data_IF_763326201592
#
_entry.id   IF_763326201592
#
_cell.length_a   1.000
_cell.length_b   1.000
_cell.length_c   1.000
_cell.angle_alpha   90.00
_cell.angle_beta   90.00
_cell.angle_gamma   90.00
#
_symmetry.space_group_name_H-M   'P 1'
#
loop_
_entity.id
_entity.type
_entity.pdbx_description
1 polymer ?
#
# COMPACT_ATOMS: atom_id res chain seq x y z
N UNK A 1 0.31 -20.57 -3.97
CA UNK A 1 -0.27 -21.79 -3.84
C UNK A 1 -1.47 -21.71 -2.69
N UNK A 2 -3.26 -22.38 -3.18
CA UNK A 2 -4.03 -22.19 -2.82
C UNK A 2 -4.11 -21.79 -1.28
N UNK A 3 -3.17 -22.07 0.03
CA UNK A 3 -3.44 -21.58 1.04
C UNK A 3 -2.90 -20.24 1.69
N UNK A 4 -2.35 -19.45 1.02
CA UNK A 4 -1.94 -18.35 1.01
C UNK A 4 -3.31 -17.32 0.94
N UNK A 5 -3.86 -17.72 -0.19
CA UNK A 5 -4.90 -16.88 -0.71
C UNK A 5 -6.17 -17.20 0.73
N UNK A 6 -6.45 -18.31 0.93
CA UNK A 6 -7.27 -18.26 2.34
C UNK A 6 -6.93 -17.51 3.26
N UNK A 7 -6.07 -17.53 3.66
CA UNK A 7 -5.43 -16.91 5.22
C UNK A 7 -5.86 -15.08 4.44
N UNK A 8 -5.54 -14.27 3.64
CA UNK A 8 -5.71 -12.62 3.06
C UNK A 8 -7.06 -12.86 3.23
N UNK A 9 -8.04 -13.81 2.43
CA UNK A 9 -9.57 -13.86 2.76
C UNK A 9 -10.17 -13.96 4.05
N UNK A 10 -9.53 -14.48 5.00
CA UNK A 10 -10.59 -14.54 5.99
C UNK A 10 -9.72 -13.41 6.58
N UNK A 11 -8.55 -13.07 6.80
CA UNK A 11 -7.80 -11.38 7.32
C UNK A 11 -8.83 -10.30 7.21
N UNK A 12 -9.31 -10.23 5.47
CA UNK A 12 -10.14 -8.97 4.78
C UNK A 12 -11.24 -9.33 5.25
N UNK A 13 -11.78 -10.40 5.64
CA UNK A 13 -13.23 -10.25 6.29
C UNK A 13 -13.66 -10.11 7.21
N UNK A 14 -12.39 -10.52 8.49
CA UNK A 14 -12.71 -10.13 9.75
C UNK A 14 -11.92 -8.39 9.97
N UNK A 15 -11.88 -7.66 8.84
CA UNK A 15 -11.91 -6.40 8.69
C UNK A 15 -12.93 -5.26 8.83
N UNK A 16 -14.21 -6.06 8.48
CA UNK A 16 -15.64 -5.21 8.72
C UNK A 16 -16.22 -5.47 9.66
N UNK A 17 -15.33 -5.77 11.49
CA UNK A 17 -16.12 -6.26 12.39
C UNK A 17 -15.54 -5.04 12.87
N UNK A 18 -16.51 -3.31 13.28
CA UNK A 18 -16.62 -2.61 14.37
C UNK A 18 -15.27 -2.81 15.54
N UNK A 19 -14.33 -1.59 14.70
CA UNK A 19 -13.14 -0.83 15.55
C UNK A 19 -13.93 0.27 16.70
N UNK A 20 -14.26 -0.33 18.06
CA UNK A 20 -14.44 0.83 19.08
C UNK A 20 -13.22 1.67 19.34
N UNK A 21 -13.95 3.17 19.04
CA UNK A 21 -13.45 4.13 18.78
C UNK A 21 -12.30 4.11 20.21
N UNK A 22 -10.98 3.97 20.22
CA UNK A 22 -9.75 4.67 21.14
C UNK A 22 -9.22 5.54 19.74
N UNK A 23 -9.11 6.54 20.57
CA UNK A 23 -8.28 7.85 20.23
C UNK A 23 -6.63 7.24 19.65
N UNK A 24 -6.36 6.56 18.79
CA UNK A 24 -5.70 6.67 17.96
C UNK A 24 -4.44 7.08 17.76
N UNK A 25 -3.33 7.62 18.15
CA UNK A 25 -2.80 8.45 17.48
C UNK A 25 -2.76 8.42 16.46
N UNK A 26 -2.34 9.61 15.33
CA UNK A 26 -1.96 9.58 13.55
C UNK A 26 -0.55 8.75 13.81
N UNK A 27 -0.67 7.97 12.40
CA UNK A 27 0.71 7.10 12.76
C UNK A 27 1.79 8.06 12.93
N UNK A 28 2.60 7.97 13.81
CA UNK A 28 3.78 8.39 14.17
C UNK A 28 4.58 7.69 12.20
N UNK A 29 4.26 9.02 11.47
CA UNK A 29 4.66 8.61 10.60
C UNK A 29 6.96 9.14 10.89
N UNK A 30 7.61 7.63 10.52
CA UNK A 30 9.16 7.96 11.02
C UNK A 30 9.65 9.66 10.56
N UNK A 31 10.23 9.43 10.86
CA UNK A 31 11.18 11.15 10.65
C UNK A 31 11.66 11.39 9.75
N UNK A 32 11.37 10.54 8.58
CA UNK A 32 11.93 10.61 7.39
C UNK A 32 11.04 11.78 6.54
N UNK A 33 10.92 13.21 6.99
CA UNK A 33 10.64 13.98 6.85
C UNK A 33 11.06 15.19 5.22
N UNK A 34 10.18 15.67 4.81
CA UNK A 34 10.66 16.81 4.11
C UNK A 34 11.86 16.37 2.46
N UNK A 35 12.52 15.83 2.58
CA UNK A 35 13.41 15.02 1.73
C UNK A 35 13.38 13.56 2.02
N UNK A 36 12.73 12.84 1.72
CA UNK A 36 12.97 11.59 2.47
C UNK A 36 13.86 10.57 2.08
N UNK A 37 14.74 10.40 3.07
CA UNK A 37 16.29 9.99 3.17
C UNK A 37 15.70 8.15 3.25
N UNK A 38 15.75 7.52 1.80
CA UNK A 38 15.48 6.35 1.59
C UNK A 38 16.41 5.53 2.74
N UNK A 39 17.37 5.56 2.70
CA UNK A 39 18.57 5.15 3.31
C UNK A 39 17.76 4.48 4.86
N UNK A 40 17.57 5.84 5.17
CA UNK A 40 17.32 6.00 6.69
C UNK A 40 16.22 4.67 7.22
N UNK A 41 15.27 5.25 6.30
CA UNK A 41 14.29 4.64 6.31
C UNK A 41 14.51 2.86 6.02
N UNK A 42 15.22 2.30 5.29
CA UNK A 42 15.82 1.14 5.25
C UNK A 42 16.72 0.54 6.19
N UNK A 43 17.35 1.59 6.75
CA UNK A 43 18.16 1.33 8.27
C UNK A 43 16.93 0.95 9.17
N UNK A 44 16.11 1.81 9.26
CA UNK A 44 15.18 1.71 10.73
C UNK A 44 14.23 0.47 10.33
N UNK A 45 14.19 0.16 9.05
CA UNK A 45 13.13 -1.10 8.90
C UNK A 45 13.91 -1.73 7.95
N UNK A 46 14.17 -2.80 7.38
CA UNK A 46 15.21 -4.16 6.45
C UNK A 46 13.83 -4.32 5.59
N UNK A 47 12.77 -4.11 6.00
CA UNK A 47 11.55 -4.60 4.84
C UNK A 47 11.50 -3.57 4.08
N UNK A 48 12.02 -2.18 4.35
CA UNK A 48 11.64 -1.20 3.45
C UNK A 48 11.96 -1.32 2.10
N UNK A 49 11.04 -1.44 1.12
CA UNK A 49 11.15 -1.07 -0.19
C UNK A 49 10.72 -0.06 -1.12
N UNK A 50 10.07 0.95 -0.62
CA UNK A 50 9.94 2.08 -1.40
C UNK A 50 8.87 3.03 -0.08
N UNK A 51 8.80 4.87 -1.07
CA UNK A 51 7.98 5.28 -0.49
C UNK A 51 6.62 5.78 -1.36
N UNK A 52 5.67 5.71 -0.83
CA UNK A 52 5.00 5.80 -1.66
C UNK A 52 4.30 7.16 -1.40
N UNK A 53 3.59 8.21 -2.46
CA UNK A 53 2.78 9.51 -2.32
C UNK A 53 2.56 9.93 -3.44
N UNK A 54 1.08 10.26 -3.20
CA UNK A 54 0.22 10.84 -3.87
C UNK A 54 -0.03 12.23 -3.46
N UNK A 55 0.49 13.59 -4.40
CA UNK A 55 0.81 14.49 -4.34
C UNK A 55 -0.97 15.62 -3.90
N UNK A 56 -0.29 16.20 -2.70
CA UNK A 56 -1.72 17.17 -2.67
C UNK A 56 -2.88 16.04 -1.55
N UNK A 57 -2.34 14.70 -1.55
CA UNK A 57 -3.26 14.11 -0.86
C UNK A 57 -2.58 13.61 0.72
N UNK A 58 -3.31 12.78 1.65
CA UNK A 58 -2.61 12.62 2.47
C UNK A 58 -2.00 10.90 2.51
N UNK A 59 -2.06 10.35 1.24
CA UNK A 59 -0.99 9.20 0.89
C UNK A 59 -0.02 9.78 0.72
N UNK A 60 0.75 9.72 1.92
CA UNK A 60 2.52 9.75 1.53
C UNK A 60 2.71 8.72 2.84
N UNK A 61 3.51 7.64 2.23
CA UNK A 61 3.93 6.55 3.37
C UNK A 61 5.16 5.33 2.72
N UNK A 62 5.34 4.68 3.86
CA UNK A 62 6.82 3.93 3.54
C UNK A 62 6.05 2.52 3.11
N UNK A 63 6.14 1.93 1.92
CA UNK A 63 6.23 0.34 1.38
C UNK A 63 7.38 -0.21 1.93
N UNK A 64 6.51 -1.87 2.92
CA UNK A 64 7.63 -2.72 2.92
C UNK A 64 7.48 -4.08 1.73
N UNK A 65 8.47 -4.48 1.55
CA UNK A 65 7.89 -5.64 1.30
C UNK A 65 8.27 -7.22 2.04
N UNK A 66 7.21 -7.76 2.05
CA UNK A 66 6.97 -8.72 2.82
C UNK A 66 6.28 -10.68 2.14
N UNK A 67 6.86 -11.35 3.27
CA UNK A 67 5.89 -12.25 3.15
C UNK A 67 4.86 -12.77 3.90
N UNK A 68 5.33 -12.36 5.05
CA UNK A 68 4.64 -12.26 6.54
C UNK A 68 2.97 -11.31 5.82
N UNK A 69 1.90 -11.41 5.65
CA UNK A 69 1.31 -10.55 5.15
C UNK A 69 0.35 -9.98 6.20
N UNK A 70 0.29 -11.01 7.03
CA UNK A 70 -0.47 -10.85 8.27
C UNK A 70 0.47 -10.06 9.38
N UNK A 71 1.47 -9.98 9.33
CA UNK A 71 2.08 -8.72 10.14
C UNK A 71 1.98 -7.80 10.08
N UNK A 72 2.48 -7.02 8.48
CA UNK A 72 1.80 -5.55 8.60
C UNK A 72 1.14 -5.20 8.33
N UNK A 73 -0.11 -5.69 8.34
CA UNK A 73 -1.64 -5.32 8.82
C UNK A 73 -2.30 -4.53 9.75
N UNK A 74 -1.39 -5.51 11.36
CA UNK A 74 -1.53 -4.95 12.41
C UNK A 74 -0.05 -4.56 12.99
N UNK A 75 0.51 -4.20 11.98
CA UNK A 75 2.15 -3.35 13.02
C UNK A 75 2.41 -2.02 12.13
N UNK A 76 3.06 -1.25 12.72
CA UNK A 76 3.44 0.17 12.40
C UNK A 76 5.08 -0.02 11.29
N UNK A 77 5.26 0.68 10.85
CA UNK A 77 6.31 1.21 9.93
C UNK A 77 7.69 0.06 10.75
N UNK A 78 7.71 0.62 12.05
CA UNK A 78 8.85 0.35 13.78
C UNK A 78 8.85 -0.56 13.97
N UNK A 79 7.64 -1.50 14.01
CA UNK A 79 7.34 -2.91 14.54
C UNK A 79 6.63 -2.81 15.55
N UNK A 80 5.72 -1.53 16.24
CA UNK A 80 4.77 -1.41 16.73
C UNK A 80 3.39 -1.93 16.24
N UNK A 81 2.37 -2.66 17.41
CA UNK A 81 1.25 -2.89 16.88
C UNK A 81 0.17 -1.49 16.64
N UNK A 82 -0.19 -1.89 15.78
CA UNK A 82 -0.89 -0.87 14.71
C UNK A 82 -2.21 -1.36 14.20
N UNK A 83 -3.30 -0.55 14.48
CA UNK A 83 -4.60 -1.02 13.82
C UNK A 83 -4.49 -0.43 12.24
N UNK A 84 -3.93 0.67 12.18
CA UNK A 84 -3.53 1.32 10.70
C UNK A 84 -2.34 0.15 10.38
N UNK A 85 -1.60 -0.52 10.19
CA UNK A 85 -0.89 -1.20 9.80
C UNK A 85 0.19 -0.54 8.87
N UNK A 86 0.71 -0.71 8.06
CA UNK A 86 2.01 -0.15 7.23
C UNK A 86 1.64 -0.95 5.70
N UNK A 87 2.14 0.18 4.81
CA UNK A 87 1.77 -0.50 2.75
C UNK A 87 2.50 -1.57 3.09
N UNK A 88 2.17 -3.14 1.99
CA UNK A 88 3.12 -3.45 2.22
C UNK A 88 2.92 -4.58 0.46
N UNK A 89 3.77 -4.71 -0.17
CA UNK A 89 3.72 -5.54 -0.96
C UNK A 89 4.49 -7.31 -0.81
N UNK A 90 3.69 -7.86 -1.51
CA UNK A 90 4.16 -9.29 -1.52
C UNK A 90 4.50 -10.28 -2.83
N UNK A 91 4.98 -11.32 -3.14
CA UNK A 91 4.74 -11.99 -4.27
C UNK A 91 5.75 -12.04 -4.83
N UNK A 92 5.90 -11.87 -5.81
CA UNK A 92 6.84 -11.89 -7.16
C UNK A 92 7.25 -10.23 -7.33
N UNK A 93 6.75 -9.86 -6.72
CA UNK A 93 7.36 -8.24 -6.95
C UNK A 93 8.81 -7.53 -6.36
N UNK A 94 9.59 -7.19 -7.34
CA UNK A 94 10.40 -6.75 -7.23
C UNK A 94 10.46 -5.10 -7.05
N UNK A 95 11.48 -4.13 -6.13
CA UNK A 95 11.90 -3.09 -6.28
C UNK A 95 13.25 -2.38 -6.95
N UNK A 96 14.10 -3.62 -6.51
CA UNK A 96 15.46 -3.11 -7.23
C UNK A 96 15.47 -3.15 -8.47
N UNK A 97 14.62 -3.67 -10.05
CA UNK A 97 14.14 -3.77 -10.76
C UNK A 97 13.12 -3.92 -10.83
N UNK A 98 11.90 -2.71 -10.92
CA UNK A 98 10.41 -2.63 -10.65
C UNK A 98 9.91 -4.09 -11.83
N UNK A 99 9.24 -4.92 -11.26
CA UNK A 99 8.17 -5.19 -11.78
C UNK A 99 7.53 -4.88 -12.78
N UNK A 100 6.60 -5.53 -13.92
CA UNK A 100 5.95 -4.81 -15.14
C UNK A 100 4.52 -4.52 -13.74
N UNK A 101 4.36 -4.76 -13.35
CA UNK A 101 3.27 -4.88 -12.35
C UNK A 101 3.23 -5.41 -10.69
N UNK A 102 3.40 -3.94 -10.10
CA UNK A 102 3.43 -4.19 -8.32
C UNK A 102 2.03 -3.79 -7.63
N UNK A 103 1.52 -4.69 -7.23
CA UNK A 103 0.42 -4.92 -6.31
C UNK A 103 1.17 -4.39 -4.69
N UNK A 104 0.77 -3.23 -4.80
CA UNK A 104 0.53 -2.33 -3.20
C UNK A 104 -0.76 -2.70 -1.79
N UNK A 105 -1.06 -3.13 -0.89
CA UNK A 105 -1.73 -3.53 -0.55
C UNK A 105 -1.80 -2.05 1.64
N UNK A 106 -2.97 -2.08 1.59
CA UNK A 106 -2.95 -0.97 2.52
C UNK A 106 -4.46 -1.20 2.88
N UNK A 107 -4.46 -0.57 4.43
CA UNK A 107 -5.82 -0.22 4.77
C UNK A 107 -6.71 0.55 4.16
N UNK A 108 -7.87 0.33 4.10
CA UNK A 108 -8.85 1.40 3.90
C UNK A 108 -10.05 1.42 5.74
N UNK A 109 -10.11 2.71 5.97
CA UNK A 109 -10.78 2.40 7.14
C UNK A 109 -11.37 3.54 6.93
N UNK A 110 -12.93 3.17 6.51
CA UNK A 110 -14.73 3.86 6.65
C UNK A 110 -13.90 5.34 7.09
N UNK A 111 -14.07 4.85 8.97
CA UNK A 111 -14.37 5.68 9.85
C UNK A 111 -12.86 6.91 9.99
N UNK A 112 -11.91 6.83 9.54
CA UNK A 112 -10.78 7.79 9.04
C UNK A 112 -10.25 7.86 7.94
N UNK A 113 -11.22 8.70 7.03
CA UNK A 113 -10.88 9.18 5.23
C UNK A 113 -9.56 9.59 4.76
N UNK A 114 -8.98 10.09 5.93
CA UNK A 114 -7.65 10.72 5.36
C UNK A 114 -6.39 9.68 5.72
N UNK A 115 -6.38 8.38 6.46
CA UNK A 115 -5.50 7.63 6.22
C UNK A 115 -5.04 6.54 5.80
N UNK A 116 -4.07 5.89 5.17
CA UNK A 116 -3.68 4.85 4.41
C UNK A 116 -4.40 4.93 2.96
N UNK A 117 -5.21 4.25 2.50
CA UNK A 117 -5.70 3.96 1.42
C UNK A 117 -7.24 4.44 1.40
N UNK A 118 -7.80 5.04 2.54
CA UNK A 118 -9.01 5.67 2.44
C UNK A 118 -9.37 6.52 1.48
N UNK A 119 -8.33 7.38 1.30
CA UNK A 119 -8.41 8.35 0.49
C UNK A 119 -8.32 8.40 -0.91
N UNK A 120 -8.11 6.95 -1.66
CA UNK A 120 -8.41 6.48 -3.00
C UNK A 120 -9.51 6.23 -3.22
N UNK A 121 -10.99 5.83 -2.28
CA UNK A 121 -12.56 6.11 -2.75
C UNK A 121 -12.82 7.11 -2.92
N UNK A 122 -11.72 8.93 -2.74
CA UNK A 122 -12.13 9.39 -3.38
C UNK A 122 -11.84 9.94 -4.79
N UNK A 123 -11.44 8.59 -5.53
CA UNK A 123 -10.91 8.78 -7.29
C UNK A 123 -12.50 8.68 -7.64
N UNK A 124 -13.17 7.82 -7.05
CA UNK A 124 -14.89 8.12 -7.91
C UNK A 124 -15.54 9.27 -8.28
N UNK A 125 -14.93 10.37 -7.36
CA UNK A 125 -15.10 11.86 -8.39
C UNK A 125 -14.13 12.14 -8.89
N UNK A 126 -14.50 12.46 -10.18
CA UNK A 126 -13.94 13.49 -11.67
C UNK A 126 -13.35 14.20 -10.99
N UNK A 127 -13.33 15.21 -10.64
CA UNK A 127 -12.75 16.34 -9.43
C UNK A 127 -11.22 15.95 -9.09
N UNK A 128 -11.59 14.55 -8.48
CA UNK A 128 -10.23 13.95 -7.37
C UNK A 128 -9.34 13.77 -8.61
N UNK A 129 -9.77 12.78 -9.24
CA UNK A 129 -9.06 12.01 -10.28
C UNK A 129 -8.35 13.34 -11.14
N UNK A 130 -8.78 14.28 -11.61
CA UNK A 130 -8.23 15.24 -12.38
C UNK A 130 -7.36 15.66 -11.37
N UNK A 131 -7.55 16.18 -10.21
CA UNK A 131 -6.32 16.95 -9.40
C UNK A 131 -4.83 15.74 -9.28
N UNK A 132 -5.46 14.44 -8.94
CA UNK A 132 -4.48 13.82 -8.61
C UNK A 132 -4.13 12.16 -9.13
N UNK A 133 -3.81 13.39 -10.75
CA UNK A 133 -3.67 11.92 -11.74
C UNK A 133 -2.10 10.84 -11.61
N UNK A 134 -1.46 11.59 -10.67
CA UNK A 134 -0.04 10.89 -10.63
C UNK A 134 0.01 10.19 -9.12
N UNK A 135 1.08 9.20 -9.09
CA UNK A 135 1.39 8.27 -8.09
C UNK A 135 2.81 8.52 -8.31
N UNK A 136 3.24 8.56 -7.04
CA UNK A 136 4.92 8.83 -7.22
C UNK A 136 5.65 7.33 -6.08
N UNK A 137 6.17 6.61 -6.66
CA UNK A 137 6.94 5.56 -6.22
C UNK A 137 8.27 5.41 -6.14
N UNK A 138 9.12 6.08 -4.74
CA UNK A 138 10.39 6.11 -4.75
C UNK A 138 11.12 4.89 -4.24
N UNK A 139 12.17 4.53 -4.45
CA UNK A 139 12.53 3.25 -4.14
C UNK A 139 14.39 3.46 -3.65
N UNK A 140 15.66 2.74 -3.56
CA UNK A 140 16.80 2.97 -3.32
C UNK A 140 17.37 2.84 -5.05
N UNK A 141 16.70 2.86 -5.54
CA UNK A 141 16.91 2.30 -6.86
C UNK A 141 16.72 3.33 -7.92
N UNK A 142 15.85 4.60 -8.19
CA UNK A 142 15.30 5.21 -8.51
C UNK A 142 13.80 5.85 -8.09
N UNK A 143 13.80 7.18 -8.64
CA UNK A 143 12.43 7.71 -8.39
C UNK A 143 10.95 7.20 -9.89
N UNK A 144 10.07 6.85 -9.69
CA UNK A 144 8.64 6.27 -10.63
C UNK A 144 7.83 6.94 -10.42
N UNK A 145 7.31 7.46 -11.74
CA UNK A 145 5.92 8.37 -11.74
C UNK A 145 4.90 7.19 -12.56
N UNK A 146 3.64 6.98 -11.91
CA UNK A 146 2.83 6.57 -12.32
C UNK A 146 1.16 7.18 -12.57
N UNK A 147 0.47 7.40 -13.72
CA UNK A 147 -0.64 7.59 -13.76
C UNK A 147 -1.39 6.52 -13.58
N UNK A 148 -2.34 7.14 -13.21
CA UNK A 148 -3.58 6.37 -12.26
C UNK A 148 -4.69 6.45 -13.78
N UNK A 149 -5.17 5.57 -13.88
CA UNK A 149 -6.38 5.26 -15.28
C UNK A 149 -6.82 4.64 -15.19
N UNK A 150 -7.60 3.86 -14.06
CA UNK A 150 -8.57 3.17 -13.27
C UNK A 150 -9.08 3.38 -12.10
N UNK A 151 -9.60 3.43 -11.27
CA UNK A 151 -10.45 3.16 -9.69
C UNK A 151 -11.60 2.43 -10.32
N UNK A 152 -11.48 1.36 -9.16
CA UNK A 152 -12.53 0.43 -9.58
C UNK A 152 -12.90 -0.08 -7.43
N UNK A 153 -14.15 -0.19 -7.38
CA UNK A 153 -14.12 -1.52 -6.18
C UNK A 153 -14.50 -2.63 -6.92
N UNK A 154 -13.80 -3.69 -6.28
CA UNK A 154 -14.14 -5.35 -7.64
C UNK A 154 -14.35 -6.15 -6.10
N UNK A 155 -14.74 -7.33 -6.29
CA UNK A 155 -14.65 -8.38 -5.33
C UNK A 155 -13.68 -9.23 -5.51
N UNK A 156 -13.44 -9.59 -4.44
CA UNK A 156 -11.65 -10.13 -3.99
C UNK A 156 -11.59 -11.38 -5.52
N UNK A 157 -12.99 -12.49 -5.75
CA UNK A 157 -12.80 -13.44 -6.38
C UNK A 157 -12.81 -13.14 -7.64
N UNK A 158 -12.82 -11.67 -8.27
CA UNK A 158 -12.56 -10.93 -9.62
C UNK A 158 -11.48 -10.70 -10.24
N UNK A 159 -10.19 -10.53 -9.38
CA UNK A 159 -9.04 -10.54 -10.07
C UNK A 159 -7.87 -10.84 -8.71
N UNK A 160 -6.46 -11.21 -9.54
CA UNK A 160 -5.35 -11.66 -9.23
C UNK A 160 -4.49 -10.64 -9.17
N UNK A 161 -4.63 -9.65 -8.61
CA UNK A 161 -3.49 -8.68 -8.64
C UNK A 161 -1.70 -8.71 -8.77
N UNK A 162 -1.57 -10.28 -8.01
CA UNK A 162 0.05 -10.76 -7.80
C UNK A 162 0.59 -11.34 -8.96
N UNK A 163 0.18 -11.04 -10.19
CA UNK A 163 0.76 -11.87 -11.57
C UNK A 163 1.76 -9.99 -11.68
N UNK A 164 2.78 -10.54 -11.29
CA UNK A 164 4.30 -9.42 -11.73
C UNK A 164 4.83 -8.78 -13.21
N UNK A 165 4.97 -10.59 -13.71
CA UNK A 165 4.99 -10.19 -15.06
C UNK A 165 4.56 -11.27 -16.12
N UNK A 166 4.37 -10.79 -17.30
CA UNK A 166 3.49 -11.16 -18.18
C UNK A 166 4.90 -11.79 -19.22
N UNK A 167 4.26 -12.98 -19.85
CA UNK A 167 5.43 -13.61 -20.59
C UNK A 167 4.88 -12.84 -22.30
N UNK A 168 3.80 -12.71 -22.24
CA UNK A 168 3.64 -12.40 -23.98
C UNK A 168 2.46 -10.89 -23.57
N UNK A 169 2.07 -10.73 -24.65
CA UNK A 169 1.16 -9.26 -24.73
C UNK A 169 -0.21 -9.62 -24.58
N UNK A 170 -0.71 -10.84 -25.11
CA UNK A 170 -2.18 -12.19 -24.46
C UNK A 170 -2.54 -11.85 -22.98
N UNK A 171 -1.09 -12.22 -22.37
CA UNK A 171 -1.54 -12.41 -21.08
C UNK A 171 -1.83 -10.88 -20.25
N UNK A 172 -2.18 -10.01 -20.92
CA UNK A 172 -2.39 -8.68 -19.92
C UNK A 172 -4.08 -8.08 -20.32
#
# INVERSE_FOLDING_TARGET
SEADSSVLNDLISSLDGDVLSEDIPAPSVPACTSSIDLEACKAQNSDFAAWLSIPNTPVNYPVVFTYDTAYYLKHSFTGSTSSLGTLFATGDTSFSRPSRNIAIYGHNIRSKPTVMFSPLLSYKKAEFYQAHRTIHLDTLNGAYSYKVFAAFNMRYDDFTPEKADFETEDDF
#
